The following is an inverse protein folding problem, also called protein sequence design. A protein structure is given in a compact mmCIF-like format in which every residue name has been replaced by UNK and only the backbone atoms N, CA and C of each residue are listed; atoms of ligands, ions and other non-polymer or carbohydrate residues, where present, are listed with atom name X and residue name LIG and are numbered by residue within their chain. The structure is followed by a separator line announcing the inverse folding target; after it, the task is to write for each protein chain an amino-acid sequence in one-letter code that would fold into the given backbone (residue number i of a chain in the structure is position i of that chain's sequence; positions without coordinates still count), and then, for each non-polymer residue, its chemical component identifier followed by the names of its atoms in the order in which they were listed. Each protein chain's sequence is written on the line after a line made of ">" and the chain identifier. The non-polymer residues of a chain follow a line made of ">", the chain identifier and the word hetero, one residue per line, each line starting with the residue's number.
data_IF_282585236527
#
_entry.id   IF_282585236527
#
_cell.length_a   1.000
_cell.length_b   1.000
_cell.length_c   1.000
_cell.angle_alpha   90.00
_cell.angle_beta   90.00
_cell.angle_gamma   90.00
#
_symmetry.space_group_name_H-M   'P 1'
#
loop_
_entity.id
_entity.type
_entity.pdbx_description
1 polymer ?
#
# COMPACT_ATOMS: atom_id res chain seq x y z
N UNK A 1 8.23 -1.55 -8.60
CA UNK A 1 8.17 0.02 -8.53
C UNK A 1 6.79 -0.12 -8.89
N UNK A 2 6.37 -0.09 -10.07
CA UNK A 2 4.90 -0.01 -10.68
C UNK A 2 3.45 -0.38 -9.85
N UNK A 3 3.47 -1.46 -9.15
CA UNK A 3 2.33 -1.58 -7.71
C UNK A 3 2.36 -0.34 -7.22
N UNK A 4 3.62 -0.31 -6.64
CA UNK A 4 3.58 0.62 -5.14
C UNK A 4 3.45 2.06 -5.75
N UNK A 5 3.77 2.50 -6.75
CA UNK A 5 3.02 4.10 -7.75
C UNK A 5 1.31 3.95 -7.62
N UNK A 6 1.13 2.67 -8.05
CA UNK A 6 -0.42 2.70 -8.42
C UNK A 6 -0.85 2.81 -7.31
N UNK A 7 -0.45 1.73 -5.75
CA UNK A 7 -1.02 1.96 -4.30
C UNK A 7 -1.07 3.16 -3.89
N UNK A 8 0.00 4.08 -4.12
CA UNK A 8 0.04 5.65 -3.67
C UNK A 8 -0.88 6.56 -4.15
N UNK A 9 -1.04 6.41 -5.72
CA UNK A 9 -1.92 7.34 -6.40
C UNK A 9 -3.49 6.91 -6.00
N UNK A 10 -3.49 5.33 -6.31
CA UNK A 10 -4.94 5.33 -5.40
C UNK A 10 -5.34 5.60 -4.29
N UNK A 11 -4.47 5.97 -2.91
CA UNK A 11 -4.33 6.10 -2.01
C UNK A 11 -4.76 7.91 -1.70
N UNK A 12 -3.69 8.50 -2.12
CA UNK A 12 -3.34 9.54 -2.46
C UNK A 12 -3.53 10.43 -3.30
N UNK A 13 -4.35 9.95 -4.79
CA UNK A 13 -4.53 10.41 -5.67
C UNK A 13 -3.73 11.57 -5.87
N UNK A 14 -2.40 11.49 -5.96
CA UNK A 14 -1.09 11.91 -6.27
C UNK A 14 0.24 10.62 -6.92
N UNK A 15 0.72 11.55 -7.79
CA UNK A 15 1.78 10.55 -8.05
C UNK A 15 2.81 10.23 -6.82
N UNK A 16 3.98 9.44 -6.22
CA UNK A 16 4.76 8.98 -5.47
C UNK A 16 5.79 10.22 -5.72
N UNK A 17 6.29 10.67 -4.90
CA UNK A 17 7.60 11.35 -4.70
C UNK A 17 8.16 10.83 -3.53
N UNK A 18 9.45 10.33 -3.79
CA UNK A 18 10.47 9.69 -2.56
C UNK A 18 11.34 10.46 -2.38
N UNK A 19 11.64 10.61 -1.08
CA UNK A 19 12.99 11.18 0.03
C UNK A 19 13.56 10.09 0.62
N UNK A 20 15.01 9.86 0.37
CA UNK A 20 16.10 9.23 1.45
C UNK A 20 16.28 10.11 2.70
N UNK A 21 16.22 9.01 3.24
CA UNK A 21 15.58 8.97 4.77
C UNK A 21 17.11 9.02 5.61
N UNK A 22 18.06 7.85 5.30
CA UNK A 22 19.36 7.64 5.95
C UNK A 22 20.62 7.95 4.67
N UNK A 23 21.54 9.11 5.41
CA UNK A 23 22.72 9.17 5.23
C UNK A 23 23.86 8.79 5.76
N UNK A 24 24.52 7.62 5.43
CA UNK A 24 25.79 7.37 5.94
C UNK A 24 25.71 5.35 5.95
N UNK A 25 24.60 4.66 5.04
CA UNK A 25 24.29 3.28 4.73
C UNK A 25 23.62 3.20 3.44
N UNK A 26 23.30 2.09 3.26
CA UNK A 26 22.64 1.47 2.36
C UNK A 26 21.29 2.48 1.79
N UNK A 27 20.95 3.50 0.69
CA UNK A 27 19.88 4.03 0.95
C UNK A 27 19.03 3.57 1.30
N UNK A 28 18.13 4.23 1.94
CA UNK A 28 16.49 4.19 2.64
C UNK A 28 15.57 5.12 1.99
N UNK A 29 14.78 4.62 0.96
CA UNK A 29 13.58 5.64 0.67
C UNK A 29 12.21 5.74 1.60
N UNK A 30 11.27 6.98 1.33
CA UNK A 30 10.04 6.44 1.91
C UNK A 30 9.65 7.56 0.96
N UNK A 31 8.30 7.28 0.65
CA UNK A 31 7.53 8.45 0.78
C UNK A 31 6.97 9.73 1.00
N UNK A 32 7.58 11.05 0.59
CA UNK A 32 7.33 12.22 0.81
C UNK A 32 6.18 12.74 1.20
N UNK A 33 5.47 12.08 1.00
CA UNK A 33 3.98 12.76 0.91
C UNK A 33 3.10 11.24 2.06
N UNK A 34 2.96 12.46 3.36
CA UNK A 34 2.49 11.15 4.79
C UNK A 34 1.44 10.40 4.25
N UNK A 35 1.13 9.57 4.61
CA UNK A 35 -0.27 8.71 4.79
C UNK A 35 -0.90 9.22 5.95
N UNK A 36 -2.24 9.70 5.74
CA UNK A 36 -3.32 10.30 7.07
C UNK A 36 -3.10 9.05 8.19
N UNK A 37 -3.64 9.53 9.17
CA UNK A 37 -3.22 8.72 10.14
C UNK A 37 -4.79 7.50 10.17
N UNK A 38 -5.81 8.34 9.71
CA UNK A 38 -7.28 7.44 9.76
C UNK A 38 -7.21 6.32 8.18
N UNK A 39 -6.36 6.18 7.59
CA UNK A 39 -5.71 5.45 6.27
C UNK A 39 -4.96 3.86 6.98
N UNK A 40 -4.86 3.94 8.60
CA UNK A 40 -4.25 2.91 8.89
C UNK A 40 -2.77 2.93 8.58
N UNK A 41 -2.30 4.21 8.90
CA UNK A 41 -0.83 4.64 8.50
C UNK A 41 -0.13 3.26 9.40
N UNK A 42 0.50 2.88 10.03
CA UNK A 42 1.09 1.95 10.45
C UNK A 42 1.50 0.86 9.96
N UNK A 43 0.31 0.15 9.02
CA UNK A 43 -0.07 -0.63 8.49
C UNK A 43 0.47 0.11 6.60
N UNK A 44 0.32 0.54 5.97
CA UNK A 44 0.80 0.96 4.72
C UNK A 44 1.90 1.21 5.40
N UNK A 45 2.72 2.09 6.33
CA UNK A 45 3.85 2.86 6.24
C UNK A 45 4.83 1.51 6.17
N UNK A 46 4.50 0.60 6.89
CA UNK A 46 5.29 -1.21 6.87
C UNK A 46 5.59 -1.23 5.48
N UNK A 47 4.24 -1.18 4.62
CA UNK A 47 4.46 -1.72 3.23
C UNK A 47 5.41 -1.10 2.12
N UNK A 48 4.60 0.14 2.44
CA UNK A 48 5.68 0.89 1.41
C UNK A 48 7.37 0.57 2.01
N UNK A 49 7.58 0.61 3.22
CA UNK A 49 9.06 0.55 3.98
C UNK A 49 9.73 -0.78 3.04
N UNK A 50 8.65 -1.63 3.13
CA UNK A 50 9.47 -3.20 2.76
C UNK A 50 9.70 -2.86 1.19
N UNK A 51 8.51 -2.65 0.52
CA UNK A 51 8.00 -2.64 -0.83
C UNK A 51 9.26 -1.46 -1.65
N UNK A 52 9.68 -0.43 -1.05
CA UNK A 52 10.71 0.87 -1.41
C UNK A 52 12.49 0.23 -1.49
N UNK A 53 12.22 -0.74 -0.08
CA UNK A 53 13.73 -1.04 0.27
C UNK A 53 13.43 -2.21 0.59
N UNK A 54 14.08 -2.82 -1.04
CA UNK A 54 13.76 -3.99 -1.38
C UNK A 54 15.31 -4.71 -1.35
N UNK A 55 16.06 -5.64 -1.22
CA UNK A 55 16.84 -6.20 -1.18
C UNK A 55 17.52 -6.42 -2.37
N UNK A 56 18.85 -6.69 -2.87
CA UNK A 56 19.45 -6.39 -4.03
C UNK A 56 18.56 -7.89 -5.08
N UNK A 57 18.46 -8.97 -4.48
CA UNK A 57 18.67 -9.90 -5.10
C UNK A 57 16.75 -9.69 -5.35
N UNK A 58 15.97 -8.59 -4.86
CA UNK A 58 14.66 -8.25 -4.97
C UNK A 58 13.67 -9.10 -4.38
N UNK A 59 12.69 -8.53 -4.63
CA UNK A 59 11.29 -9.17 -3.98
C UNK A 59 11.34 -10.49 -3.82
N UNK A 60 11.34 -11.31 -2.41
CA UNK A 60 11.34 -12.33 -2.44
C UNK A 60 9.81 -12.94 -2.39
N UNK A 61 9.11 -13.85 -3.01
CA UNK A 61 8.14 -14.38 -2.63
C UNK A 61 7.43 -14.15 -1.15
N UNK A 62 8.33 -14.56 -0.29
CA UNK A 62 7.43 -14.60 1.00
C UNK A 62 7.31 -13.10 1.67
N UNK A 63 8.57 -12.62 1.15
CA UNK A 63 8.25 -11.02 1.38
C UNK A 63 7.30 -10.14 1.07
N UNK A 64 6.56 -10.58 -0.21
CA UNK A 64 5.51 -10.24 -1.01
C UNK A 64 3.72 -10.95 -0.53
N UNK A 65 4.20 -12.11 0.23
CA UNK A 65 3.04 -12.86 1.05
C UNK A 65 3.15 -12.46 2.21
N UNK A 66 3.68 -12.11 2.92
CA UNK A 66 3.99 -11.01 4.29
C UNK A 66 3.26 -9.93 4.09
N UNK A 67 3.44 -9.13 2.88
CA UNK A 67 2.73 -7.69 2.67
C UNK A 67 1.04 -7.62 2.50
N UNK A 68 0.86 -9.28 2.06
CA UNK A 68 -0.41 -9.14 1.10
C UNK A 68 -1.19 -9.60 2.71
N UNK A 69 -0.47 -11.09 3.96
CA UNK A 69 -1.14 -11.20 4.67
C UNK A 69 -1.46 -10.13 5.92
N UNK A 70 -0.54 -8.98 5.55
CA UNK A 70 -1.05 -7.93 6.41
C UNK A 70 -1.93 -6.81 6.24
N UNK A 71 -2.30 -7.03 4.75
CA UNK A 71 -3.23 -6.13 4.12
C UNK A 71 -4.42 -6.99 4.61
N UNK A 72 -4.51 -8.66 4.50
CA UNK A 72 -5.69 -9.24 5.27
C UNK A 72 -5.98 -9.50 6.42
N UNK A 73 -5.12 -8.97 7.23
CA UNK A 73 -5.23 -9.05 8.69
C UNK A 73 -5.74 -7.60 9.06
N UNK A 74 -5.56 -6.51 8.31
CA UNK A 74 -6.70 -5.49 8.59
C UNK A 74 -7.89 -5.42 8.12
N UNK A 75 -8.29 -6.31 6.81
CA UNK A 75 -9.47 -6.56 6.49
C UNK A 75 -10.30 -7.41 7.76
N UNK A 76 -9.65 -8.58 7.69
CA UNK A 76 -10.02 -9.20 8.84
C UNK A 76 -10.35 -9.21 10.32
N UNK A 77 -9.20 -7.98 11.00
CA UNK A 77 -9.76 -7.05 11.90
C UNK A 77 -10.84 -6.05 12.11
N UNK A 78 -11.05 -5.58 10.71
CA UNK A 78 -12.03 -4.69 10.44
C UNK A 78 -13.07 -5.29 9.18
N UNK A 79 -14.02 -6.17 10.15
CA UNK A 79 -14.99 -6.77 9.26
C UNK A 79 -16.18 -6.00 8.51
N UNK A 80 -16.25 -4.82 9.41
CA UNK A 80 -17.58 -3.83 8.75
C UNK A 80 -16.51 -3.34 7.41
N UNK A 81 -15.51 -2.14 7.77
CA UNK A 81 -15.06 -2.10 6.59
C UNK A 81 -14.84 -2.78 5.01
N UNK A 82 -14.71 -4.19 5.31
CA UNK A 82 -13.86 -5.11 4.84
C UNK A 82 -15.55 -5.60 3.68
N UNK A 83 -16.84 -4.97 4.36
CA UNK A 83 -18.27 -5.75 3.62
C UNK A 83 -18.11 -3.82 3.37
N UNK A 84 -18.12 -2.79 3.77
CA UNK A 84 -18.61 -1.68 3.12
C UNK A 84 -17.78 -1.52 1.70
N UNK A 85 -16.52 -2.21 1.86
CA UNK A 85 -15.32 -2.05 0.43
C UNK A 85 -15.66 -3.20 -0.67
N UNK A 86 -16.46 -4.43 -0.45
CA UNK A 86 -17.30 -4.88 -1.25
C UNK A 86 -18.29 -4.61 -1.68
N UNK A 87 -18.96 -3.50 -1.07
CA UNK A 87 -20.35 -3.13 -1.62
C UNK A 87 -19.73 -2.06 -2.67
N UNK A 88 -18.76 -0.91 -2.47
CA UNK A 88 -17.92 0.19 -3.05
C UNK A 88 -17.70 -0.78 -4.40
N UNK A 89 -17.21 -1.74 -4.30
CA UNK A 89 -16.76 -2.51 -5.37
C UNK A 89 -17.53 -3.16 -6.43
N UNK A 90 -18.99 -3.48 -6.12
CA UNK A 90 -20.09 -3.94 -6.59
C UNK A 90 -20.52 -2.38 -7.38
N UNK A 91 -20.70 -1.59 -6.68
CA UNK A 91 -20.93 -0.33 -7.14
C UNK A 91 -20.38 0.41 -8.20
N UNK A 92 -19.05 -0.02 -8.17
CA UNK A 92 -17.79 0.54 -9.27
C UNK A 92 -18.34 -0.41 -10.53
N UNK A 93 -18.17 -1.44 -10.23
CA UNK A 93 -18.45 -2.25 -11.19
C UNK A 93 -19.73 -1.52 -11.88
N UNK A 94 -20.51 -1.57 -11.23
CA UNK A 94 -21.83 -1.32 -11.80
C UNK A 94 -21.99 0.15 -13.05
N UNK A 95 -21.28 0.64 -12.20
CA UNK A 95 -20.79 1.72 -12.88
C UNK A 95 -19.92 2.17 -14.04
N UNK A 96 -19.07 1.26 -14.32
CA UNK A 96 -17.97 0.84 -15.08
C UNK A 96 -19.00 0.12 -16.35
N UNK A 97 -19.67 -1.22 -15.93
CA UNK A 97 -19.85 -2.14 -16.74
C UNK A 97 -21.16 -2.22 -17.19
N UNK A 98 -22.07 -0.98 -16.50
CA UNK A 98 -23.67 -0.82 -17.02
C UNK A 98 -24.37 -1.94 -17.24
N UNK A 99 -24.60 -2.64 -15.90
CA UNK A 99 -25.25 -3.61 -15.96
C UNK A 99 -26.83 -2.88 -15.62
#
# INVERSE_FOLDING_TARGET
>A
FGVLKCIHELLLQKPIELTQVVQGGPPKWRQKTPIKRWYQHEVWQAVFDQLLNLPPEGPSQDLLRGCRAQLEGLLDQNPHKASCLKMSLRKLQTDIWGA
#
